data_IF_308795519818
#
_entry.id   IF_308795519818
#
_cell.length_a   1.000
_cell.length_b   1.000
_cell.length_c   1.000
_cell.angle_alpha   90.00
_cell.angle_beta   90.00
_cell.angle_gamma   90.00
#
_symmetry.space_group_name_H-M   'P 1'
#
loop_
_entity.id
_entity.type
_entity.pdbx_description
1 polymer ?
#
# COMPACT_ATOMS: atom_id res chain seq x y z
N UNK A 1 31.38 8.55 -18.41
CA UNK A 1 29.68 7.49 -18.62
C UNK A 1 28.50 9.01 -18.96
N UNK A 2 28.30 9.12 -20.20
CA UNK A 2 27.16 9.84 -20.67
C UNK A 2 25.73 9.09 -20.28
N UNK A 3 25.10 9.91 -19.71
CA UNK A 3 24.06 10.28 -18.95
C UNK A 3 23.02 10.19 -20.75
N UNK A 4 22.69 9.26 -21.44
CA UNK A 4 22.13 9.60 -22.40
C UNK A 4 21.88 8.20 -23.42
N UNK A 5 22.47 7.21 -23.68
CA UNK A 5 22.35 6.04 -24.65
C UNK A 5 21.11 5.37 -24.51
N UNK A 6 20.29 4.77 -23.26
CA UNK A 6 19.57 4.09 -23.15
C UNK A 6 18.19 4.45 -23.92
N UNK A 7 17.98 3.57 -24.76
CA UNK A 7 16.67 3.76 -25.92
C UNK A 7 15.46 2.73 -24.93
N UNK A 8 15.98 1.57 -24.20
CA UNK A 8 15.09 0.58 -23.55
C UNK A 8 14.71 0.95 -21.84
N UNK A 9 13.88 0.89 -21.54
CA UNK A 9 13.70 1.05 -20.17
C UNK A 9 12.62 -0.03 -19.41
N UNK A 10 13.02 -0.26 -18.17
CA UNK A 10 12.16 -1.12 -17.12
C UNK A 10 11.29 -0.45 -16.09
N UNK A 11 10.69 -0.43 -15.43
CA UNK A 11 9.86 0.25 -14.67
C UNK A 11 9.25 -0.22 -12.99
N UNK A 12 10.06 0.23 -12.15
CA UNK A 12 9.45 -0.37 -11.19
C UNK A 12 8.74 0.78 -9.99
N UNK A 13 7.60 0.53 -9.34
CA UNK A 13 6.49 1.25 -8.90
C UNK A 13 5.99 0.73 -7.69
N UNK A 14 6.37 1.46 -6.17
CA UNK A 14 6.06 0.43 -5.30
C UNK A 14 5.38 1.60 -4.23
N UNK A 15 4.87 1.17 -3.04
CA UNK A 15 4.26 1.44 -2.01
C UNK A 15 3.81 0.96 -0.93
N UNK A 16 3.66 1.77 0.18
CA UNK A 16 2.64 1.01 1.94
C UNK A 16 1.83 0.76 1.30
N UNK A 17 1.22 -0.62 2.04
CA UNK A 17 -0.14 -1.01 2.45
C UNK A 17 -0.71 0.32 3.56
N UNK A 18 -1.82 0.61 3.36
CA UNK A 18 -2.03 0.99 4.06
C UNK A 18 -3.67 0.62 5.29
N UNK A 19 -3.53 -0.34 5.20
CA UNK A 19 -4.70 -1.49 6.34
C UNK A 19 -5.78 0.09 7.07
N UNK A 20 -5.07 1.02 7.79
CA UNK A 20 -6.19 2.62 7.80
C UNK A 20 -7.56 2.09 7.08
N UNK A 21 -6.63 2.84 5.58
CA UNK A 21 -7.86 3.10 4.50
C UNK A 21 -8.25 1.38 4.02
N UNK A 22 -8.20 -0.10 4.66
CA UNK A 22 -8.13 -1.23 3.64
C UNK A 22 -7.01 -1.32 2.73
N UNK A 23 -6.74 -0.60 2.31
CA UNK A 23 -5.55 -0.73 0.99
C UNK A 23 -4.58 -1.76 1.91
N UNK A 24 -5.02 -3.31 1.62
CA UNK A 24 -3.87 -4.47 1.42
C UNK A 24 -3.62 -5.44 0.72
N UNK A 25 -4.48 -4.73 -0.53
CA UNK A 25 -3.64 -5.67 -1.40
C UNK A 25 -3.70 -4.63 -2.97
N UNK A 26 -2.70 -4.68 -3.55
CA UNK A 26 -2.28 -4.61 -4.98
C UNK A 26 -2.51 -5.38 -6.20
N UNK A 27 -3.78 -4.87 -7.37
CA UNK A 27 -2.96 -5.65 -8.63
C UNK A 27 -1.47 -5.91 -8.90
N UNK A 28 -1.21 -7.18 -9.46
CA UNK A 28 -0.04 -7.42 -10.16
C UNK A 28 0.11 -6.71 -11.68
N UNK A 29 -0.81 -6.33 -12.17
CA UNK A 29 -1.05 -5.77 -13.28
C UNK A 29 -0.55 -4.22 -13.05
N UNK A 30 0.43 -3.54 -13.26
CA UNK A 30 0.41 -2.20 -13.71
C UNK A 30 -0.75 -1.04 -13.77
N UNK A 31 -1.47 -1.61 -14.74
CA UNK A 31 -2.68 -0.34 -15.18
C UNK A 31 -3.60 -0.80 -14.12
N UNK A 32 -4.07 -1.42 -13.14
CA UNK A 32 -4.73 -1.95 -12.14
C UNK A 32 -4.75 -1.42 -11.08
N UNK A 33 -2.75 -1.82 -10.94
CA UNK A 33 -2.21 -0.90 -9.80
C UNK A 33 -2.22 0.47 -9.70
N UNK A 34 -2.38 1.24 -11.06
CA UNK A 34 -2.33 2.66 -10.75
C UNK A 34 -3.80 2.85 -10.51
N UNK A 35 -4.63 2.11 -11.21
CA UNK A 35 -6.25 2.73 -10.69
C UNK A 35 -6.36 2.55 -9.42
N UNK A 36 -5.73 1.27 -8.77
CA UNK A 36 -5.96 1.22 -7.01
C UNK A 36 -5.31 1.89 -5.63
N UNK A 37 -4.01 2.90 -6.78
CA UNK A 37 -3.11 3.27 -6.26
C UNK A 37 -2.70 4.95 -6.81
N UNK A 38 -3.07 6.08 -6.30
CA UNK A 38 -2.57 7.13 -6.61
C UNK A 38 -1.10 7.12 -6.55
N UNK A 39 -0.53 6.85 -5.55
CA UNK A 39 0.80 7.08 -5.70
C UNK A 39 1.87 5.56 -6.75
N UNK A 40 0.56 5.12 -7.28
CA UNK A 40 1.30 3.84 -8.40
C UNK A 40 1.44 4.89 -9.46
N UNK A 41 0.00 5.53 -9.67
CA UNK A 41 -0.41 5.95 -10.65
C UNK A 41 0.86 6.98 -11.37
N UNK A 42 1.03 8.05 -10.13
CA UNK A 42 2.04 8.70 -10.07
C UNK A 42 3.36 8.24 -10.78
N UNK A 43 4.11 7.34 -9.82
CA UNK A 43 4.91 6.81 -10.35
C UNK A 43 5.11 6.33 -11.91
N UNK A 44 4.34 5.46 -12.49
CA UNK A 44 3.95 5.47 -13.38
C UNK A 44 3.98 6.68 -14.82
N UNK A 45 3.63 7.44 -14.21
CA UNK A 45 3.27 8.58 -15.32
C UNK A 45 4.73 9.16 -14.93
N UNK A 46 5.16 9.59 -14.14
CA UNK A 46 6.63 9.72 -14.01
C UNK A 46 7.71 9.15 -15.12
N UNK A 47 7.58 8.13 -15.17
CA UNK A 47 8.20 6.85 -15.53
C UNK A 47 8.00 7.02 -16.93
N UNK A 48 7.19 7.25 -17.74
CA UNK A 48 6.37 7.32 -18.88
C UNK A 48 6.77 8.54 -19.51
N UNK A 49 7.15 9.47 -19.09
CA UNK A 49 7.25 10.90 -19.24
C UNK A 49 8.69 11.31 -19.45
N UNK A 50 9.85 10.16 -18.41
CA UNK A 50 10.95 10.27 -18.37
C UNK A 50 11.38 9.18 -20.00
N UNK A 51 10.74 8.26 -20.15
CA UNK A 51 10.33 7.53 -21.31
C UNK A 51 10.40 7.98 -22.67
N UNK A 52 9.10 8.80 -22.59
CA UNK A 52 8.77 9.87 -23.61
C UNK A 52 9.62 11.00 -23.98
N UNK A 53 10.68 11.50 -23.08
CA UNK A 53 11.25 12.63 -22.97
C UNK A 53 12.56 12.25 -23.95
N UNK A 54 12.94 10.63 -23.85
CA UNK A 54 13.93 10.08 -24.52
C UNK A 54 13.96 9.40 -25.30
N UNK A 55 12.72 9.41 -25.95
CA UNK A 55 12.07 8.71 -27.06
C UNK A 55 12.70 7.87 -26.83
N UNK A 56 12.48 6.54 -26.14
CA UNK A 56 12.49 5.21 -25.85
C UNK A 56 11.42 4.43 -25.54
N UNK A 57 11.76 2.99 -25.33
CA UNK A 57 10.47 2.28 -25.27
C UNK A 57 10.80 1.61 -23.60
N UNK A 58 9.64 1.64 -22.89
CA UNK A 58 8.96 0.53 -22.03
C UNK A 58 8.84 -0.27 -21.79
N UNK A 59 9.77 -1.25 -21.66
CA UNK A 59 9.48 -2.95 -22.23
C UNK A 59 8.75 -3.71 -21.45
N UNK A 60 8.75 -3.36 -20.10
CA UNK A 60 8.12 -3.94 -19.02
C UNK A 60 7.60 -2.55 -17.88
N UNK A 61 6.59 -3.06 -16.91
CA UNK A 61 6.19 -2.45 -15.59
C UNK A 61 6.03 -3.10 -14.54
N UNK A 62 6.69 -3.24 -13.40
CA UNK A 62 6.50 -3.82 -12.06
C UNK A 62 5.82 -2.77 -11.09
N UNK A 63 4.72 -3.49 -10.39
CA UNK A 63 4.19 -3.04 -9.31
C UNK A 63 4.63 -3.85 -7.88
N UNK A 64 5.00 -3.07 -6.59
CA UNK A 64 4.94 -3.50 -5.59
C UNK A 64 4.37 -3.03 -4.57
N UNK A 65 3.59 -3.89 -3.49
CA UNK A 65 2.96 -3.38 -2.67
C UNK A 65 3.83 -3.85 -1.64
N UNK A 66 4.13 -3.10 -0.56
CA UNK A 66 4.81 -3.33 0.56
C UNK A 66 3.70 -3.74 1.60
N UNK A 67 4.06 -4.77 2.37
CA UNK A 67 3.33 -5.18 3.51
C UNK A 67 2.98 -4.55 4.51
N UNK A 68 3.59 -3.80 4.83
CA UNK A 68 3.66 -2.02 6.13
C UNK A 68 3.79 -1.19 5.19
N UNK A 69 4.25 -0.42 6.71
CA UNK A 69 4.32 0.92 6.33
C UNK A 69 5.48 1.10 6.71
N UNK A 70 6.23 0.60 6.53
CA UNK A 70 8.27 0.54 6.80
C UNK A 70 8.64 -0.61 5.29
N UNK A 71 9.77 -0.03 5.27
CA UNK A 71 10.70 -1.04 4.35
C UNK A 71 10.79 -2.48 5.09
N UNK A 72 10.84 -3.03 4.29
CA UNK A 72 11.52 -4.71 4.06
C UNK A 72 12.15 -5.37 3.72
N UNK A 73 12.57 -6.83 3.77
CA UNK A 73 13.45 -7.03 2.53
C UNK A 73 12.46 -8.30 1.81
N UNK A 74 11.06 -7.99 1.88
CA UNK A 74 10.19 -8.44 1.06
C UNK A 74 10.53 -8.46 -0.22
N UNK A 75 10.07 -6.72 -0.59
CA UNK A 75 10.87 -6.09 -1.64
C UNK A 75 11.98 -6.81 -2.83
N UNK A 76 12.26 -7.51 -2.07
CA UNK A 76 13.79 -8.04 -3.15
C UNK A 76 13.59 -9.42 -3.71
N UNK A 77 12.59 -9.85 -3.44
CA UNK A 77 12.63 -11.06 -4.73
C UNK A 77 11.77 -9.98 -5.96
N UNK A 78 10.93 -9.18 -5.82
CA UNK A 78 10.46 -8.52 -7.26
C UNK A 78 11.49 -7.90 -7.24
N UNK A 79 12.17 -6.89 -6.76
CA UNK A 79 13.00 -5.90 -7.22
C UNK A 79 13.92 -6.33 -8.25
N UNK A 80 14.51 -8.09 -8.20
CA UNK A 80 15.64 -8.74 -8.20
C UNK A 80 15.18 -9.35 -9.65
N UNK A 81 13.90 -9.46 -9.53
CA UNK A 81 13.18 -10.27 -11.06
C UNK A 81 13.20 -8.86 -12.17
N UNK A 82 12.85 -7.34 -11.32
CA UNK A 82 13.06 -6.75 -12.29
C UNK A 82 14.63 -5.84 -12.59
N UNK A 83 15.18 -6.32 -11.81
CA UNK A 83 16.29 -5.99 -12.06
C UNK A 83 17.25 -6.93 -13.15
N UNK A 84 16.90 -7.85 -13.03
CA UNK A 84 17.01 -9.01 -14.08
C UNK A 84 16.48 -9.11 -15.64
N UNK A 85 15.01 -8.73 -15.35
CA UNK A 85 14.13 -8.03 -16.65
C UNK A 85 15.52 -6.60 -17.44
N UNK A 86 15.56 -5.70 -16.85
CA UNK A 86 16.51 -4.72 -17.00
C UNK A 86 17.67 -4.93 -17.58
N UNK A 87 18.25 -6.13 -17.28
CA UNK A 87 19.62 -6.61 -17.48
C UNK A 87 19.64 -7.49 -18.70
N UNK A 88 18.85 -8.43 -19.43
CA UNK A 88 18.69 -9.31 -20.32
C UNK A 88 18.08 -8.47 -21.37
N UNK A 89 17.59 -7.59 -21.11
CA UNK A 89 17.03 -6.53 -22.30
C UNK A 89 17.77 -5.40 -22.48
N UNK A 90 19.19 -5.05 -21.76
CA UNK A 90 19.95 -4.02 -21.92
C UNK A 90 19.43 -2.68 -22.00
N UNK A 91 18.35 -2.54 -20.70
CA UNK A 91 17.54 -1.36 -20.27
C UNK A 91 17.66 -0.90 -19.08
N UNK A 92 17.69 0.67 -18.92
CA UNK A 92 17.71 1.21 -17.92
C UNK A 92 16.73 0.97 -16.95
N UNK A 93 16.63 0.87 -15.57
CA UNK A 93 15.64 0.27 -14.52
C UNK A 93 15.52 1.84 -13.89
N UNK A 94 13.91 2.32 -14.18
CA UNK A 94 13.50 3.47 -14.06
C UNK A 94 12.79 3.11 -12.68
N UNK A 95 12.72 4.06 -11.42
CA UNK A 95 12.15 4.09 -10.37
C UNK A 95 12.01 5.36 -9.70
N UNK A 96 10.58 5.50 -8.84
CA UNK A 96 10.69 7.34 -8.18
C UNK A 96 11.31 7.28 -7.20
N UNK A 97 12.67 8.01 -6.86
CA UNK A 97 13.42 8.13 -5.22
C UNK A 97 12.43 9.14 -4.41
N UNK A 98 11.58 8.97 -4.11
CA UNK A 98 11.19 9.69 -2.87
C UNK A 98 12.06 10.33 -1.74
N UNK A 99 13.28 9.43 -1.40
CA UNK A 99 14.32 9.72 -0.21
C UNK A 99 14.59 11.17 -1.23
N UNK A 100 14.87 10.94 -2.14
CA UNK A 100 15.28 12.30 -2.85
C UNK A 100 14.92 13.67 -2.02
N UNK A 101 13.42 13.49 -2.04
CA UNK A 101 12.71 14.51 -1.24
C UNK A 101 12.67 14.35 0.34
N UNK A 102 13.68 15.12 0.89
CA UNK A 102 13.94 15.50 2.35
C UNK A 102 13.87 13.81 3.26
N UNK A 103 13.85 12.54 2.86
CA UNK A 103 14.06 11.26 3.19
C UNK A 103 12.70 10.60 3.30
N UNK A 104 12.11 11.43 2.40
CA UNK A 104 10.09 10.76 2.73
C UNK A 104 10.49 9.03 2.29
N UNK A 105 9.63 8.57 2.47
CA UNK A 105 9.60 6.92 2.32
C UNK A 105 10.31 5.77 1.55
N UNK A 106 12.17 6.31 2.30
CA UNK A 106 13.44 5.93 2.22
C UNK A 106 13.34 4.48 2.63
N UNK A 107 13.99 3.40 1.14
CA UNK A 107 13.71 2.36 1.54
C UNK A 107 15.26 1.80 0.83
N UNK A 108 16.09 1.49 2.25
CA UNK A 108 17.25 0.76 2.07
C UNK A 108 17.89 -0.61 1.42
N UNK A 109 16.66 -1.36 1.11
CA UNK A 109 16.31 -2.78 0.06
C UNK A 109 16.53 -2.28 -1.34
N UNK A 110 15.55 -1.24 -1.51
CA UNK A 110 15.74 -1.06 -2.77
C UNK A 110 17.04 -0.21 -3.07
N UNK A 111 17.58 0.82 -2.14
CA UNK A 111 18.98 1.37 -2.80
C UNK A 111 20.58 0.17 -2.72
N UNK A 112 20.74 -0.65 -1.45
CA UNK A 112 21.25 -2.13 -1.33
C UNK A 112 21.44 -2.58 -2.70
N UNK A 113 19.84 -3.26 -3.18
CA UNK A 113 20.14 -3.99 -4.64
C UNK A 113 20.44 -3.18 -5.92
N UNK A 114 19.99 -2.07 -6.10
CA UNK A 114 20.38 -1.27 -7.05
C UNK A 114 21.97 -1.05 -7.28
N UNK A 115 22.19 -0.53 -5.92
CA UNK A 115 24.06 -0.14 -5.85
C UNK A 115 24.87 -1.77 -5.81
N UNK A 116 24.47 -2.51 -5.80
CA UNK A 116 25.09 -4.01 -6.27
C UNK A 116 24.31 -4.72 -7.36
N UNK A 117 23.54 -4.36 -8.16
CA UNK A 117 23.26 -4.73 -9.65
C UNK A 117 24.16 -4.09 -10.62
N UNK A 118 24.27 -4.79 -11.68
CA UNK A 118 25.10 -4.85 -12.73
C UNK A 118 24.41 -4.55 -13.76
N UNK A 119 23.63 -3.42 -13.49
CA UNK A 119 22.13 -2.38 -14.01
C UNK A 119 22.32 -1.35 -13.89
N UNK A 120 22.38 -0.46 -15.11
CA UNK A 120 22.36 1.06 -14.79
C UNK A 120 20.60 1.09 -14.23
N UNK A 121 20.53 2.24 -13.56
CA UNK A 121 19.77 2.48 -12.75
C UNK A 121 19.26 3.78 -12.14
N UNK A 122 18.53 4.46 -12.75
CA UNK A 122 18.00 6.04 -12.49
C UNK A 122 16.74 6.41 -11.44
N UNK A 123 17.00 6.65 -10.41
CA UNK A 123 15.92 7.26 -9.28
C UNK A 123 15.03 8.58 -10.39
N UNK A 124 14.11 8.64 -10.24
CA UNK A 124 13.60 9.94 -10.68
C UNK A 124 13.10 10.91 -9.57
N UNK A 125 13.35 12.01 -9.88
CA UNK A 125 12.58 12.51 -8.57
C UNK A 125 11.63 13.06 -8.30
N UNK A 126 10.67 13.50 -6.71
CA UNK A 126 8.81 13.03 -6.69
C UNK A 126 8.84 14.40 -6.90
N UNK A 127 9.09 15.26 -8.40
CA UNK A 127 8.63 16.37 -8.43
C UNK A 127 7.23 16.12 -8.34
N UNK A 128 6.24 17.53 -8.07
CA UNK A 128 5.07 17.88 -8.95
C UNK A 128 4.30 17.47 -10.24
N UNK A 129 3.60 16.92 -10.63
CA UNK A 129 2.92 16.30 -12.18
C UNK A 129 1.78 16.09 -12.32
N UNK A 130 1.23 16.43 -13.41
CA UNK A 130 -0.25 16.25 -14.05
C UNK A 130 -0.22 14.56 -14.20
N UNK A 131 -1.07 14.08 -13.32
CA UNK A 131 -1.35 12.78 -13.47
C UNK A 131 -2.95 12.35 -14.11
N UNK A 132 -2.93 11.86 -14.97
CA UNK A 132 -4.71 11.10 -15.87
C UNK A 132 -5.77 11.14 -14.78
N UNK A 133 -6.98 11.34 -14.67
CA UNK A 133 -7.60 11.15 -13.85
C UNK A 133 -6.98 11.76 -12.02
N UNK A 134 -6.28 11.99 -11.92
CA UNK A 134 -6.12 13.11 -10.82
C UNK A 134 -5.95 14.66 -10.63
N UNK A 135 -5.41 15.00 -11.87
CA UNK A 135 -4.89 16.10 -11.77
C UNK A 135 -3.72 16.60 -11.68
N UNK A 136 -3.78 17.60 -10.88
CA UNK A 136 -1.84 17.87 -10.56
C UNK A 136 -1.95 17.07 -9.27
N UNK A 137 -0.47 16.19 -8.81
CA UNK A 137 -0.26 15.19 -8.24
C UNK A 137 1.07 15.70 -7.88
N UNK A 138 0.85 15.88 -6.27
CA UNK A 138 2.26 16.43 -5.27
C UNK A 138 2.53 14.77 -4.05
N UNK A 139 3.47 13.97 -4.50
CA UNK A 139 3.90 13.15 -4.10
C UNK A 139 3.93 13.21 -2.29
N UNK A 140 4.69 14.59 -2.07
CA UNK A 140 5.15 14.66 -0.65
C UNK A 140 3.99 15.58 0.19
N UNK A 141 3.18 16.21 -0.83
CA UNK A 141 1.99 16.69 0.16
C UNK A 141 0.63 15.76 0.16
N UNK A 142 0.89 14.98 -0.64
CA UNK A 142 -0.43 13.67 -0.57
C UNK A 142 0.30 12.47 0.67
N UNK A 143 1.57 12.30 0.86
CA UNK A 143 2.26 11.81 2.02
C UNK A 143 1.89 12.74 3.62
N UNK A 144 2.23 14.27 3.12
CA UNK A 144 1.69 14.47 4.80
C UNK A 144 0.60 14.84 4.75
N UNK A 145 -0.77 14.67 3.83
CA UNK A 145 -1.95 14.63 3.99
C UNK A 145 -2.06 13.16 4.61
N UNK A 146 -1.92 12.09 4.09
CA UNK A 146 -1.99 10.50 4.57
C UNK A 146 -1.31 10.43 6.08
N UNK A 147 -0.46 10.98 6.24
CA UNK A 147 0.35 10.71 7.67
C UNK A 147 -0.48 11.92 8.57
N UNK A 148 -0.97 13.30 8.43
CA UNK A 148 -1.38 13.52 8.89
C UNK A 148 -3.05 13.05 9.56
N UNK A 149 -3.76 12.78 8.47
CA UNK A 149 -5.14 11.39 8.65
C UNK A 149 -4.86 10.79 9.78
N UNK A 150 -3.29 9.59 9.54
CA UNK A 150 -3.29 8.53 10.28
C UNK A 150 -3.05 8.86 11.75
N UNK A 151 -2.09 9.96 11.91
CA UNK A 151 -1.77 10.88 12.79
C UNK A 151 -2.73 11.47 13.83
N UNK A 152 -3.76 12.17 13.12
CA UNK A 152 -4.40 13.16 13.03
C UNK A 152 -5.46 12.33 14.32
N UNK A 153 -6.59 13.96 15.09
CA UNK A 153 -7.85 13.36 15.75
C UNK A 153 -8.91 12.42 14.82
N UNK A 154 -9.11 13.34 13.55
CA UNK A 154 -9.95 12.48 12.47
C UNK A 154 -9.43 11.03 11.38
N UNK A 155 -8.71 10.81 12.31
CA UNK A 155 -7.89 9.48 11.93
C UNK A 155 -8.74 8.20 11.75
N UNK A 156 -8.69 7.78 10.53
CA UNK A 156 -9.62 6.33 10.62
C UNK A 156 -8.40 5.48 11.22
N UNK A 157 -8.75 4.59 12.80
CA UNK A 157 -7.84 4.06 13.41
C UNK A 157 -8.29 4.26 14.99
N UNK A 158 -8.50 5.45 15.38
CA UNK A 158 -8.97 5.37 16.81
C UNK A 158 -10.07 3.48 17.14
N UNK A 159 -9.58 3.17 18.11
CA UNK A 159 -10.69 2.40 19.23
C UNK A 159 -11.90 2.67 18.81
N UNK A 160 -12.42 3.62 18.97
CA UNK A 160 -13.68 4.04 18.99
C UNK A 160 -14.32 3.79 17.46
N UNK A 161 -13.66 4.40 16.08
CA UNK A 161 -14.46 3.93 14.09
C UNK A 161 -14.02 2.86 14.27
N UNK A 162 -12.62 1.51 15.20
CA UNK A 162 -12.93 0.01 14.66
C UNK A 162 -13.88 -0.34 15.55
N UNK A 163 -14.24 0.20 16.69
CA UNK A 163 -15.33 -0.61 17.57
C UNK A 163 -16.73 -0.08 17.24
N UNK A 164 -16.56 0.75 16.00
CA UNK A 164 -18.72 0.89 15.70
C UNK A 164 -18.38 0.13 14.92
N UNK A 165 -17.35 0.38 13.48
CA UNK A 165 -17.83 -0.90 12.11
C UNK A 165 -17.32 -2.00 12.74
N UNK A 166 -17.01 -2.60 14.10
CA UNK A 166 -17.19 -3.93 14.74
C UNK A 166 -18.54 -4.09 15.10
N UNK A 167 -19.00 -3.09 15.94
CA UNK A 167 -20.68 -2.93 16.54
C UNK A 167 -21.24 -3.45 15.33
N UNK A 168 -21.80 -2.74 13.78
CA UNK A 168 -22.40 -3.21 13.05
C UNK A 168 -22.38 -4.37 12.68
N UNK A 169 -21.31 -4.53 12.23
CA UNK A 169 -20.80 -6.54 11.82
C UNK A 169 -21.06 -7.76 12.78
N UNK A 170 -20.94 -7.00 14.13
CA UNK A 170 -21.42 -7.92 15.76
C UNK A 170 -22.72 -8.13 15.31
N UNK A 171 -23.34 -7.16 15.31
CA UNK A 171 -24.87 -6.65 15.24
C UNK A 171 -25.45 -7.60 14.44
N UNK A 172 -25.25 -7.92 12.76
CA UNK A 172 -25.25 -8.26 11.39
C UNK A 172 -25.41 -9.34 11.52
N UNK A 173 -24.12 -10.28 12.33
CA UNK A 173 -23.71 -11.46 12.23
C UNK A 173 -24.62 -12.21 13.40
N UNK A 174 -25.08 -11.59 14.33
CA UNK A 174 -25.55 -12.55 15.51
C UNK A 174 -27.16 -12.44 14.93
N UNK A 175 -27.58 -11.23 14.59
CA UNK A 175 -29.14 -11.05 13.88
C UNK A 175 -29.05 -12.18 12.51
N UNK A 176 -28.03 -12.37 11.91
CA UNK A 176 -28.18 -13.45 10.88
C UNK A 176 -28.01 -14.93 11.61
N UNK A 177 -27.56 -15.06 12.57
CA UNK A 177 -27.65 -16.18 13.50
C UNK A 177 -28.72 -16.70 14.58
N UNK A 178 -29.42 -15.48 14.12
CA UNK A 178 -31.05 -15.88 15.34
C UNK A 178 -30.19 -15.54 16.86
N UNK A 179 -29.41 -14.91 17.03
CA UNK A 179 -28.55 -15.15 18.65
C UNK A 179 -28.78 -13.48 19.18
N UNK A 180 -28.73 -13.39 20.48
CA UNK A 180 -28.87 -12.58 21.08
C UNK A 180 -27.42 -12.65 21.87
N UNK A 181 -26.49 -11.57 21.45
CA UNK A 181 -25.47 -11.78 22.28
C UNK A 181 -25.89 -10.82 23.80
N UNK A 182 -25.83 -10.44 24.54
CA UNK A 182 -26.31 -10.60 25.83
C UNK A 182 -27.15 -11.63 26.77
N UNK A 183 -28.24 -12.50 25.94
CA UNK A 183 -28.60 -13.09 25.98
C UNK A 183 -27.75 -14.59 26.37
N UNK A 184 -27.34 -15.08 25.61
CA UNK A 184 -26.29 -16.26 24.93
C UNK A 184 -24.74 -15.95 24.36
N UNK A 185 -23.93 -15.24 25.85
CA UNK A 185 -22.59 -14.84 25.14
C UNK A 185 -21.53 -15.74 24.36
N UNK A 186 -21.73 -16.92 25.18
CA UNK A 186 -20.96 -18.25 24.62
C UNK A 186 -21.27 -18.30 23.35
N UNK A 187 -22.44 -18.49 23.15
CA UNK A 187 -22.92 -18.65 22.08
C UNK A 187 -22.29 -18.26 20.97
N UNK A 188 -22.81 -16.67 21.20
CA UNK A 188 -22.74 -15.61 19.92
C UNK A 188 -21.25 -15.87 20.22
N UNK A 189 -20.24 -15.76 20.82
CA UNK A 189 -18.40 -15.48 20.93
C UNK A 189 -18.07 -16.98 19.76
N UNK A 190 -18.82 -17.51 20.17
CA UNK A 190 -18.53 -18.92 19.26
C UNK A 190 -18.55 -18.73 17.34
N UNK A 191 -20.16 -18.44 17.62
CA UNK A 191 -20.75 -18.20 16.10
C UNK A 191 -19.82 -17.02 15.52
N UNK A 192 -19.99 -15.64 16.21
CA UNK A 192 -18.97 -14.83 15.82
C UNK A 192 -17.30 -15.41 15.47
N UNK A 193 -16.71 -16.01 16.35
CA UNK A 193 -15.28 -17.01 15.98
C UNK A 193 -15.28 -17.91 14.54
N UNK A 194 -16.44 -18.10 14.62
CA UNK A 194 -16.90 -19.23 13.14
C UNK A 194 -16.90 -18.59 12.10
N UNK A 195 -17.67 -17.58 12.00
CA UNK A 195 -17.69 -16.09 10.90
C UNK A 195 -16.30 -15.25 10.74
N UNK A 196 -15.42 -15.90 11.13
CA UNK A 196 -13.56 -15.06 10.99
C UNK A 196 -14.05 -13.39 11.71
N UNK A 197 -14.78 -13.00 12.52
CA UNK A 197 -14.59 -12.03 13.27
C UNK A 197 -13.79 -12.00 14.20
N UNK A 198 -12.77 -11.08 14.53
CA UNK A 198 -11.80 -11.06 15.63
C UNK A 198 -12.44 -9.64 16.46
N UNK A 199 -12.14 -9.32 17.81
CA UNK A 199 -12.10 -8.18 18.47
C UNK A 199 -10.93 -7.07 17.98
N UNK A 200 -11.30 -5.69 17.91
CA UNK A 200 -10.76 -4.19 17.81
C UNK A 200 -9.51 -4.72 17.82
N UNK A 201 -8.63 -5.57 18.83
CA UNK A 201 -7.29 -6.00 19.03
C UNK A 201 -6.55 -7.36 18.52
N UNK A 202 -7.71 -7.49 17.50
CA UNK A 202 -7.32 -8.64 16.40
C UNK A 202 -7.63 -10.07 17.15
N UNK A 203 -8.28 -10.30 18.28
CA UNK A 203 -7.95 -11.46 19.42
C UNK A 203 -9.64 -11.99 18.98
N UNK A 204 -10.00 -13.91 19.26
CA UNK A 204 -10.78 -14.34 19.48
C UNK A 204 -11.92 -14.16 20.37
N UNK A 205 -12.86 -13.99 19.87
CA UNK A 205 -14.53 -13.52 21.23
C UNK A 205 -13.81 -14.91 22.19
N UNK A 206 -14.54 -14.43 23.46
CA UNK A 206 -14.95 -15.21 24.48
C UNK A 206 -16.10 -14.39 24.97
N UNK A 207 -17.02 -15.01 26.02
CA UNK A 207 -18.45 -14.38 26.82
C UNK A 207 -17.85 -13.43 27.14
N UNK A 208 -16.66 -13.00 27.84
CA UNK A 208 -16.79 -11.87 28.93
C UNK A 208 -15.83 -11.05 27.49
N UNK A 209 -15.19 -10.77 26.85
CA UNK A 209 -15.18 -9.98 26.19
C UNK A 209 -16.11 -9.54 25.15
N UNK A 210 -16.98 -10.01 24.79
CA UNK A 210 -18.52 -9.91 23.72
C UNK A 210 -19.34 -9.15 25.18
N UNK A 211 -19.77 -9.37 25.98
CA UNK A 211 -20.53 -8.92 27.02
C UNK A 211 -19.98 -7.07 27.17
N UNK A 212 -18.81 -7.12 27.53
CA UNK A 212 -17.43 -5.53 27.43
C UNK A 212 -17.97 -4.92 26.17
N UNK A 213 -17.62 -5.39 25.17
CA UNK A 213 -18.00 -4.89 23.72
C UNK A 213 -19.17 -4.17 23.64
N UNK A 214 -20.53 -5.21 23.66
CA UNK A 214 -21.73 -5.01 23.94
C UNK A 214 -22.20 -3.57 24.49
N UNK A 215 -21.99 -4.16 25.68
CA UNK A 215 -22.66 -2.75 26.75
C UNK A 215 -21.85 -1.68 26.31
N UNK A 216 -20.48 -1.31 26.08
CA UNK A 216 -19.88 -0.40 25.79
C UNK A 216 -20.15 0.34 24.33
N UNK A 217 -20.26 -0.41 23.28
CA UNK A 217 -20.61 -0.09 21.92
C UNK A 217 -22.20 -0.28 20.71
N UNK A 218 -22.76 -1.03 21.78
CA UNK A 218 -23.81 -1.42 21.30
C UNK A 218 -25.45 -1.22 22.20
N UNK A 219 -24.99 -0.16 23.05
CA UNK A 219 -26.46 -0.14 23.62
C UNK A 219 -26.96 1.08 23.08
#
# INVERSE_FOLDING_TARGET
>A
MTWGDYRTFVGFAWTYALPAFGFTTLPRDPEAGGKASRTIAYQRARIRAHVAACKGKLLAEAVYLEPGDRPSDAIVPDLVAVLRTAKDNDAQLLYVDFASASGWRQNSHIQQQIAMAPVSSLGLPPDPMPVEGLGLFDPIGHFKAVRTLLTGPEGPGREADRARVLAERVDATLTAAGLDGAAHPTKAAAALNQAGLATVRNRPWNADTLRRFITRHMS
#
